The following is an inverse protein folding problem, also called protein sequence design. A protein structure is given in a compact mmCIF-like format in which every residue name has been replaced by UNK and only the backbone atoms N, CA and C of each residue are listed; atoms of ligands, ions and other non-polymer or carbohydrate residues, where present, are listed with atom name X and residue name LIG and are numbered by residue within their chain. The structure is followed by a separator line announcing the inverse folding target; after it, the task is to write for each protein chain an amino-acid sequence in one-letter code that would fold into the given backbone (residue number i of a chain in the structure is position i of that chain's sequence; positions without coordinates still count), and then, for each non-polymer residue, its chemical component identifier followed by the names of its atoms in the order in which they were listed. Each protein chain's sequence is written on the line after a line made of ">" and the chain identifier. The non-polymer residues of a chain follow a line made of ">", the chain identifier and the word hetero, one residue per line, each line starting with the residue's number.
data_IF_310125757470
#
_entry.id   IF_310125757470
#
_cell.length_a   1.000
_cell.length_b   1.000
_cell.length_c   1.000
_cell.angle_alpha   90.00
_cell.angle_beta   90.00
_cell.angle_gamma   90.00
#
_symmetry.space_group_name_H-M   'P 1'
#
loop_
_entity.id
_entity.type
_entity.pdbx_description
1 polymer ?
#
# COMPACT_ATOMS: atom_id res chain seq x y z
N UNK A 1 9.21 -1.12 18.59
CA UNK A 1 9.23 -2.59 18.40
C UNK A 1 8.99 -2.99 16.30
N UNK A 2 9.96 -4.38 15.69
CA UNK A 2 9.44 -5.01 14.69
C UNK A 2 8.25 -5.00 14.19
N UNK A 3 7.19 -4.71 13.82
CA UNK A 3 6.42 -5.26 13.49
C UNK A 3 6.36 -7.19 12.75
N UNK A 4 5.21 -7.65 13.55
CA UNK A 4 5.16 -9.29 13.25
C UNK A 4 3.76 -9.35 12.89
N UNK A 5 2.54 -8.84 13.27
CA UNK A 5 1.09 -8.86 12.93
C UNK A 5 0.81 -9.43 11.23
N UNK A 6 0.80 -9.89 10.48
CA UNK A 6 0.29 -9.86 9.02
C UNK A 6 -1.14 -8.65 8.74
N UNK A 7 -1.59 -8.88 9.94
CA UNK A 7 -2.96 -8.20 9.75
C UNK A 7 -3.64 -6.62 10.14
N UNK A 8 -2.48 -6.28 10.97
CA UNK A 8 -2.61 -4.83 11.05
C UNK A 8 -2.02 -3.86 9.65
N UNK A 9 -2.31 -2.40 10.05
CA UNK A 9 -1.46 -1.76 8.77
C UNK A 9 -0.52 -1.38 9.83
N UNK A 10 0.91 -1.26 8.92
CA UNK A 10 2.12 -0.80 9.32
C UNK A 10 2.10 0.93 8.81
N UNK A 11 2.17 1.83 9.93
CA UNK A 11 2.20 3.57 9.79
C UNK A 11 3.49 3.74 10.06
N UNK A 12 4.46 4.17 9.69
CA UNK A 12 5.80 4.61 10.63
C UNK A 12 6.39 3.61 11.56
N UNK A 13 6.65 2.42 10.86
CA UNK A 13 7.38 1.42 11.36
C UNK A 13 6.69 0.63 13.05
N UNK A 14 5.67 1.09 12.49
CA UNK A 14 4.41 0.57 13.85
C UNK A 14 3.61 -0.08 13.63
N UNK A 15 2.64 -0.95 13.62
CA UNK A 15 1.34 -1.92 14.08
C UNK A 15 0.37 -0.71 14.78
N UNK A 16 -0.56 -0.89 13.59
CA UNK A 16 -2.19 0.37 13.52
C UNK A 16 -2.90 -1.13 13.46
N UNK A 17 -4.02 -1.73 14.40
CA UNK A 17 -5.05 -2.23 14.33
C UNK A 17 -5.79 -1.52 13.52
N UNK A 18 -6.39 -2.28 12.32
CA UNK A 18 -7.63 -1.87 11.50
C UNK A 18 -8.87 -1.21 12.15
N UNK A 19 -9.29 -0.68 11.46
CA UNK A 19 -10.65 -0.29 11.89
C UNK A 19 -11.81 -1.47 11.99
N UNK A 20 -12.52 -1.69 12.63
CA UNK A 20 -13.81 -2.34 12.60
C UNK A 20 -14.09 -2.30 11.47
N UNK A 21 -14.47 -3.81 11.15
CA UNK A 21 -14.78 -4.35 9.86
C UNK A 21 -13.79 -3.95 8.75
N UNK A 22 -12.77 -3.41 9.08
CA UNK A 22 -11.34 -3.92 7.94
C UNK A 22 -10.84 -5.01 7.73
N UNK A 23 -10.53 -6.11 6.81
CA UNK A 23 -10.14 -6.95 6.93
C UNK A 23 -8.44 -5.86 5.77
N UNK A 24 -7.32 -6.38 6.90
CA UNK A 24 -6.03 -6.07 6.37
C UNK A 24 -5.37 -7.10 6.85
N UNK A 25 -4.44 -6.91 5.11
CA UNK A 25 -3.01 -7.99 5.03
C UNK A 25 -1.82 -7.40 4.38
N UNK A 26 -0.86 -6.90 5.19
CA UNK A 26 0.13 -6.71 5.09
C UNK A 26 1.60 -7.08 4.40
N UNK A 27 2.29 -6.63 3.92
CA UNK A 27 3.69 -6.92 3.73
C UNK A 27 4.69 -7.99 4.17
N UNK A 28 4.58 -7.87 5.79
CA UNK A 28 4.69 -9.22 6.45
C UNK A 28 4.02 -10.55 5.73
N UNK A 29 2.94 -10.39 5.19
CA UNK A 29 2.55 -11.82 4.79
C UNK A 29 3.44 -12.13 3.25
N UNK A 30 3.37 -13.27 3.44
CA UNK A 30 4.71 -13.54 2.22
C UNK A 30 3.74 -13.73 0.49
N UNK A 31 2.81 -13.52 0.46
CA UNK A 31 1.90 -13.41 -0.34
C UNK A 31 1.27 -11.79 -0.80
N UNK A 32 2.45 -11.12 0.01
CA UNK A 32 1.62 -9.54 -0.18
C UNK A 32 3.22 -8.90 -0.62
N UNK A 33 3.48 -9.11 -1.57
CA UNK A 33 4.93 -8.36 -2.14
C UNK A 33 5.05 -7.13 -1.74
N UNK A 34 6.24 -6.54 -0.81
CA UNK A 34 5.85 -5.19 -1.26
C UNK A 34 6.41 -4.27 -2.62
N UNK A 35 6.29 -3.70 -3.18
CA UNK A 35 6.79 -2.59 -3.91
C UNK A 35 8.02 -1.88 -3.78
N UNK A 36 9.17 -1.62 -4.94
CA UNK A 36 10.41 -1.17 -4.92
C UNK A 36 10.03 0.02 -4.50
N UNK A 37 10.46 1.17 -3.71
CA UNK A 37 10.44 2.68 -3.30
C UNK A 37 11.64 2.79 -2.87
N UNK A 38 11.52 4.08 -1.99
CA UNK A 38 12.27 5.03 -1.38
C UNK A 38 11.87 4.92 -0.22
N UNK A 39 12.79 5.35 0.83
CA UNK A 39 12.36 5.78 2.06
C UNK A 39 12.00 7.47 1.98
N UNK A 40 11.18 7.73 2.51
CA UNK A 40 10.74 8.86 3.25
C UNK A 40 10.44 9.42 4.96
N UNK A 41 11.65 8.92 5.67
CA UNK A 41 11.42 8.76 7.22
C UNK A 41 11.58 9.91 6.88
N UNK A 42 10.75 10.96 7.98
CA UNK A 42 10.66 12.39 8.60
C UNK A 42 10.44 13.22 7.46
N UNK A 43 9.56 12.93 6.34
CA UNK A 43 9.14 13.78 5.93
C UNK A 43 7.61 13.42 5.52
N UNK A 44 6.82 14.51 5.82
CA UNK A 44 5.16 14.71 5.63
C UNK A 44 4.57 13.89 4.92
N UNK A 45 3.67 13.35 5.17
CA UNK A 45 2.67 12.89 4.46
C UNK A 45 1.39 13.25 4.80
N UNK A 46 0.74 13.83 3.94
CA UNK A 46 -1.01 14.69 3.84
C UNK A 46 -1.62 15.13 2.81
N UNK A 47 -1.00 13.84 1.83
CA UNK A 47 -1.89 13.63 0.66
C UNK A 47 -2.64 12.03 0.78
N UNK A 48 -3.98 12.12 -0.17
CA UNK A 48 -4.10 11.11 -0.30
C UNK A 48 -4.21 10.59 -1.85
N UNK A 49 -3.85 9.83 -2.90
CA UNK A 49 -3.94 9.47 -4.44
C UNK A 49 -5.04 8.22 -4.15
N UNK A 50 -6.12 8.44 -4.93
CA UNK A 50 -7.00 7.09 -5.07
C UNK A 50 -6.66 7.16 -6.51
N UNK A 51 -6.82 5.37 -7.20
CA UNK A 51 -6.24 5.31 -8.70
C UNK A 51 -8.01 4.08 -8.51
N UNK A 52 -8.34 4.05 -9.59
CA UNK A 52 -9.42 3.38 -10.09
C UNK A 52 -8.24 2.27 -11.24
N UNK A 53 -7.76 0.81 -10.70
CA UNK A 53 -7.45 -0.01 -11.07
C UNK A 53 -8.10 -0.81 -12.90
N UNK A 54 -7.49 -0.90 -13.69
CA UNK A 54 -7.89 -1.56 -14.78
C UNK A 54 -7.80 -2.83 -15.23
N UNK A 55 -7.82 -3.53 -13.45
CA UNK A 55 -7.68 -4.72 -13.65
C UNK A 55 -8.37 -5.64 -12.56
N UNK A 56 -8.91 -7.01 -12.98
CA UNK A 56 -9.90 -7.07 -12.04
C UNK A 56 -9.76 -8.41 -10.82
N UNK A 57 -8.58 -8.12 -9.93
CA UNK A 57 -8.09 -8.94 -8.92
C UNK A 57 -6.48 -8.04 -8.32
N UNK A 58 -6.38 -7.80 -7.28
CA UNK A 58 -5.24 -7.50 -6.37
C UNK A 58 -3.79 -8.15 -6.98
N UNK A 59 -4.05 -9.53 -7.12
CA UNK A 59 -2.57 -10.16 -7.95
C UNK A 59 -2.46 -9.46 -9.23
N UNK A 60 -3.40 -9.40 -10.11
CA UNK A 60 -3.57 -8.85 -11.03
C UNK A 60 -2.93 -7.22 -11.43
N UNK A 61 -3.81 -6.40 -10.15
CA UNK A 61 -3.33 -5.07 -10.08
C UNK A 61 -1.38 -5.16 -9.81
N UNK A 62 -1.08 -5.80 -8.66
CA UNK A 62 0.81 -5.98 -8.19
C UNK A 62 0.85 -6.53 -9.71
N UNK A 63 0.76 -7.75 -10.31
CA UNK A 63 1.21 -8.14 -11.56
C UNK A 63 1.66 -6.98 -12.34
N UNK A 64 0.49 -5.82 -12.74
CA UNK A 64 0.74 -4.89 -13.90
C UNK A 64 1.45 -3.57 -13.48
N UNK A 65 1.24 -3.48 -11.58
CA UNK A 65 2.23 -2.25 -11.55
C UNK A 65 3.41 -2.82 -11.12
N UNK A 66 4.19 -4.17 -11.02
CA UNK A 66 5.72 -4.49 -10.76
C UNK A 66 5.81 -4.19 -12.27
N UNK A 67 5.52 -4.72 -12.95
CA UNK A 67 5.94 -4.88 -14.50
C UNK A 67 6.40 -3.24 -14.99
N UNK A 68 5.57 -2.12 -14.24
CA UNK A 68 5.63 -1.09 -15.41
C UNK A 68 6.59 0.06 -14.28
N UNK A 69 6.99 -0.77 -12.90
CA UNK A 69 8.27 -0.64 -11.92
C UNK A 69 7.36 0.88 -11.11
N UNK A 70 6.09 0.52 -11.06
CA UNK A 70 5.08 1.29 -10.06
C UNK A 70 4.94 0.42 -9.04
N UNK A 71 3.84 1.38 -7.85
CA UNK A 71 3.69 0.89 -6.77
C UNK A 71 2.81 1.96 -6.09
N UNK A 72 1.65 1.11 -5.34
CA UNK A 72 0.92 1.76 -4.50
C UNK A 72 0.84 1.29 -2.91
N UNK A 73 0.26 1.76 -2.18
CA UNK A 73 0.89 2.09 -0.34
C UNK A 73 -0.62 0.24 -0.50
N UNK A 74 -1.77 0.66 -0.68
CA UNK A 74 -2.71 0.01 -0.48
C UNK A 74 -3.29 -0.31 -1.96
N UNK A 75 -4.00 -1.76 -2.02
CA UNK A 75 -4.77 -2.67 -3.07
C UNK A 75 -6.16 -2.93 -2.02
N UNK A 76 -7.16 -1.82 -2.50
CA UNK A 76 -8.24 -2.58 -2.12
C UNK A 76 -9.24 -3.60 -3.22
N UNK A 77 -9.40 -4.65 -2.45
CA UNK A 77 -10.07 -5.78 -3.44
C UNK A 77 -11.52 -5.44 -3.84
N UNK A 78 -11.69 -6.44 -4.42
CA UNK A 78 -13.50 -6.12 -5.18
C UNK A 78 -14.54 -6.70 -4.09
N UNK A 79 -13.87 -7.37 -2.61
CA UNK A 79 -14.84 -8.08 -1.98
C UNK A 79 -14.36 -7.02 -0.40
N UNK A 80 -13.77 -5.44 -0.67
CA UNK A 80 -13.13 -5.23 0.43
C UNK A 80 -12.20 -5.05 1.28
N UNK A 81 -11.07 -6.41 0.84
CA UNK A 81 -10.08 -6.58 0.96
C UNK A 81 -9.23 -5.50 1.32
N UNK A 82 -8.45 -5.10 1.95
CA UNK A 82 -7.13 -4.28 2.04
C UNK A 82 -5.62 -4.79 1.81
N UNK A 83 -4.89 -4.60 0.78
CA UNK A 83 -3.56 -5.29 0.84
C UNK A 83 -2.74 -3.95 1.10
N UNK A 84 -2.08 -4.18 1.59
CA UNK A 84 -0.89 -3.06 2.00
C UNK A 84 0.97 -3.52 1.46
N UNK A 85 1.54 -2.66 0.52
CA UNK A 85 2.19 -3.17 0.27
C UNK A 85 3.92 -2.49 0.00
N UNK A 86 3.77 -1.41 1.20
CA UNK A 86 4.16 -0.73 1.89
C UNK A 86 3.72 0.32 3.16
N UNK A 87 4.87 0.77 3.93
CA UNK A 87 4.55 1.45 4.93
C UNK A 87 3.89 2.62 4.63
N UNK A 88 2.96 2.98 5.31
CA UNK A 88 2.22 4.20 5.18
C UNK A 88 2.65 5.69 5.54
N UNK A 89 3.50 5.12 6.04
CA UNK A 89 4.50 6.83 6.06
C UNK A 89 5.81 6.71 5.94
N UNK A 90 6.69 5.89 5.64
CA UNK A 90 7.91 5.60 5.67
C UNK A 90 8.32 5.30 4.14
N UNK A 91 7.82 4.89 3.55
CA UNK A 91 7.90 4.15 2.25
C UNK A 91 7.16 5.36 1.32
N UNK A 92 8.37 5.39 0.10
CA UNK A 92 7.89 6.74 -0.94
C UNK A 92 7.38 5.52 -2.71
N UNK A 93 6.48 5.25 -2.70
CA UNK A 93 6.00 4.21 -3.95
C UNK A 93 5.93 5.23 -5.22
N UNK A 94 5.88 5.23 -6.63
CA UNK A 94 5.42 5.45 -7.34
C UNK A 94 4.46 5.51 -8.23
N UNK A 95 3.12 6.26 -7.68
CA UNK A 95 1.98 6.31 -8.11
C UNK A 95 1.06 7.68 -9.17
N UNK A 96 2.05 8.58 -8.34
CA UNK A 96 1.71 10.46 -8.71
C UNK A 96 2.45 10.94 -9.29
N UNK A 97 3.73 10.39 -9.75
CA UNK A 97 4.88 11.08 -9.94
C UNK A 97 5.11 12.67 -9.06
N UNK A 98 4.96 13.90 -8.82
CA UNK A 98 5.31 15.09 -8.40
C UNK A 98 4.66 15.03 -6.76
N UNK A 99 3.54 13.79 -6.57
CA UNK A 99 2.82 13.78 -5.40
C UNK A 99 3.29 12.57 -4.86
N UNK A 100 3.95 11.51 -5.18
CA UNK A 100 4.90 10.60 -4.85
C UNK A 100 5.45 11.19 -3.05
N UNK A 101 5.96 11.57 -2.78
CA UNK A 101 6.55 12.79 -1.77
C UNK A 101 5.31 11.96 -0.43
N UNK A 102 4.68 12.82 -0.73
CA UNK A 102 3.79 14.05 0.18
C UNK A 102 2.02 12.77 0.65
N UNK A 103 2.03 11.66 -0.44
CA UNK A 103 0.96 11.07 -0.75
C UNK A 103 1.42 9.66 -0.45
N UNK A 104 0.18 8.96 0.52
CA UNK A 104 0.03 7.49 0.16
C UNK A 104 -0.97 6.94 -1.32
N UNK A 105 -0.87 6.31 -1.80
CA UNK A 105 -1.63 5.89 -3.21
C UNK A 105 -2.47 4.72 -3.05
N UNK A 106 -3.59 4.65 -2.91
CA UNK A 106 -4.81 3.73 -3.19
C UNK A 106 -4.61 2.81 -4.45
N UNK A 107 -4.80 1.78 -4.82
CA UNK A 107 -5.47 1.36 -5.78
C UNK A 107 -6.96 0.43 -5.63
N UNK A 108 -7.87 0.73 -6.14
CA UNK A 108 -9.46 0.25 -6.15
C UNK A 108 -9.69 -0.60 -7.26
N UNK A 109 -9.36 -2.32 -7.00
CA UNK A 109 -9.86 -2.94 -8.21
C UNK A 109 -11.45 -3.19 -8.17
N UNK A 110 -12.01 -2.58 -9.95
CA UNK A 110 -12.73 -2.66 -10.19
C UNK A 110 -13.52 -3.80 -11.29
#
# INVERSE_FOLDING_TARGET
>A
MTPTNPHAFIVAGQELAPPSGLEVTNHLDPDVPPFAGQSRVGRKVDELVIHESVTRSAASTVAALQRRKLGVHLIVAPDGHVFQHGDLAHARLAHAGGHNGPSVGVEVVN
#
